data_IF_290213377772
#
_entry.id   IF_290213377772
#
_cell.length_a   1.000
_cell.length_b   1.000
_cell.length_c   1.000
_cell.angle_alpha   90.00
_cell.angle_beta   90.00
_cell.angle_gamma   90.00
#
_symmetry.space_group_name_H-M   'P 1'
#
loop_
_entity.id
_entity.type
_entity.pdbx_description
1 polymer ?
#
# COMPACT_ATOMS: atom_id res chain seq x y z
N UNK A 1 26.43 16.56 9.37
CA UNK A 1 26.46 16.58 8.21
C UNK A 1 27.37 16.34 6.97
N UNK A 2 26.84 15.17 6.01
CA UNK A 2 27.82 14.56 5.25
C UNK A 2 27.66 15.21 3.66
N UNK A 3 28.01 15.98 2.91
CA UNK A 3 27.92 16.18 1.40
C UNK A 3 28.91 15.60 0.45
N UNK A 4 28.28 14.94 -0.82
CA UNK A 4 29.60 14.42 -1.71
C UNK A 4 29.30 13.30 -2.52
N UNK A 5 29.51 12.70 -3.39
CA UNK A 5 29.68 11.20 -3.90
C UNK A 5 30.66 10.64 -2.99
N UNK A 6 29.45 9.23 -3.07
CA UNK A 6 30.34 8.23 -2.66
C UNK A 6 31.08 7.12 -3.75
N UNK A 7 31.90 7.15 -3.99
CA UNK A 7 33.05 6.57 -5.70
C UNK A 7 33.41 4.75 -4.89
N UNK A 8 33.29 4.76 -3.72
CA UNK A 8 34.34 3.63 -3.35
C UNK A 8 33.06 2.90 -1.80
N UNK A 9 33.32 1.44 -1.68
CA UNK A 9 32.67 0.75 -0.44
C UNK A 9 33.02 1.39 0.68
N UNK A 10 32.13 1.38 1.68
CA UNK A 10 31.80 2.22 3.00
C UNK A 10 31.37 1.60 3.58
N UNK A 11 31.47 2.22 4.88
CA UNK A 11 30.54 1.56 6.16
C UNK A 11 30.51 2.17 7.28
N UNK A 12 29.14 2.97 7.68
CA UNK A 12 28.83 3.96 8.58
C UNK A 12 28.11 3.65 10.16
N UNK A 13 29.04 4.11 11.05
CA UNK A 13 27.63 3.67 11.92
C UNK A 13 27.07 4.54 12.46
N UNK A 14 26.76 5.89 12.25
CA UNK A 14 25.98 6.82 12.72
C UNK A 14 26.11 8.08 11.57
N UNK A 15 25.21 8.66 10.86
CA UNK A 15 25.15 9.98 10.08
C UNK A 15 23.88 10.36 10.56
N UNK A 16 23.77 12.00 11.15
CA UNK A 16 23.04 12.65 11.21
C UNK A 16 22.31 12.87 10.03
N UNK A 17 22.93 13.67 9.26
CA UNK A 17 22.48 14.02 7.64
C UNK A 17 23.28 14.24 6.45
N UNK A 18 22.71 13.37 5.64
CA UNK A 18 23.32 12.95 4.59
C UNK A 18 22.82 13.15 3.32
N UNK A 19 23.96 13.91 2.70
CA UNK A 19 23.09 14.66 0.92
C UNK A 19 23.88 13.96 0.13
N UNK A 20 23.79 13.11 -1.21
CA UNK A 20 24.91 12.95 -2.16
C UNK A 20 24.51 11.97 -3.31
N UNK A 21 25.35 11.32 -3.49
CA UNK A 21 25.14 10.45 -4.61
C UNK A 21 26.00 9.47 -3.98
N UNK A 22 25.44 8.22 -4.06
CA UNK A 22 25.83 6.66 -3.98
C UNK A 22 26.02 5.78 -4.78
N UNK A 23 27.64 5.88 -6.09
CA UNK A 23 28.22 5.05 -6.99
C UNK A 23 28.39 3.36 -6.52
N UNK A 24 28.92 3.09 -5.33
CA UNK A 24 29.52 1.81 -5.19
C UNK A 24 29.02 1.41 -3.54
N UNK A 25 29.05 -0.32 -3.25
CA UNK A 25 27.93 -0.68 -2.61
C UNK A 25 28.24 -0.22 -1.26
N UNK A 26 27.56 0.05 0.30
CA UNK A 26 27.85 0.97 1.10
C UNK A 26 26.44 0.49 2.21
N UNK A 27 27.23 0.33 3.16
CA UNK A 27 26.35 -0.20 4.65
C UNK A 27 26.57 0.40 5.89
N UNK A 28 25.35 0.84 5.97
CA UNK A 28 24.79 1.98 7.62
C UNK A 28 23.78 1.59 8.76
N UNK A 29 24.83 1.53 9.76
CA UNK A 29 23.93 1.24 10.93
C UNK A 29 22.32 2.00 11.30
N UNK A 30 22.35 3.28 11.38
CA UNK A 30 21.81 4.73 11.68
C UNK A 30 22.07 5.84 10.73
N UNK A 31 20.83 6.38 10.66
CA UNK A 31 21.15 7.40 9.97
C UNK A 31 19.52 8.92 9.81
N UNK A 32 19.70 9.87 10.77
CA UNK A 32 18.54 10.82 11.21
C UNK A 32 17.88 10.96 9.56
N UNK A 33 18.78 11.83 8.59
CA UNK A 33 18.34 12.46 7.62
C UNK A 33 18.69 12.10 6.47
N UNK A 34 18.04 11.66 5.44
CA UNK A 34 18.75 11.46 4.34
C UNK A 34 18.26 12.00 2.98
N UNK A 35 19.57 12.63 1.94
CA UNK A 35 18.80 13.04 0.24
C UNK A 35 19.27 12.92 -0.44
N UNK A 36 18.86 11.64 -1.13
CA UNK A 36 20.17 11.10 -2.39
C UNK A 36 19.29 10.26 -3.59
N UNK A 37 20.37 10.23 -4.20
CA UNK A 37 20.23 9.36 -5.55
C UNK A 37 20.99 8.27 -5.05
N UNK A 38 20.93 7.20 -5.15
CA UNK A 38 21.82 5.69 -4.92
C UNK A 38 21.47 4.73 -6.28
N UNK A 39 22.91 4.95 -7.01
CA UNK A 39 23.27 3.86 -8.48
C UNK A 39 23.97 2.28 -8.05
N UNK A 40 23.75 2.78 -6.92
CA UNK A 40 24.40 0.82 -6.12
C UNK A 40 23.40 0.04 -4.98
N UNK A 41 23.93 -1.21 -4.95
CA UNK A 41 22.79 -1.72 -4.02
C UNK A 41 23.55 -1.38 -2.31
N UNK A 42 22.95 -1.07 -1.79
CA UNK A 42 22.60 -0.92 -0.02
C UNK A 42 21.78 -1.79 0.88
N UNK A 43 22.46 -1.99 2.23
CA UNK A 43 21.71 -2.15 3.21
C UNK A 43 21.72 -1.33 4.23
N UNK A 44 20.57 -1.45 4.95
CA UNK A 44 20.49 -0.62 6.09
C UNK A 44 19.62 -1.68 7.03
N UNK A 45 20.39 -1.00 8.37
CA UNK A 45 19.55 -1.27 9.94
C UNK A 45 18.40 -0.19 9.91
N UNK A 46 18.65 1.53 10.22
CA UNK A 46 17.26 2.25 10.55
C UNK A 46 18.10 3.81 10.25
N UNK A 47 17.02 3.60 9.60
CA UNK A 47 16.98 5.43 8.81
C UNK A 47 15.47 6.30 9.48
N UNK A 48 16.16 7.36 9.79
CA UNK A 48 14.53 8.02 10.31
C UNK A 48 13.46 8.80 9.26
N UNK A 49 14.46 9.62 8.94
CA UNK A 49 13.67 10.03 7.46
C UNK A 49 14.45 10.01 5.96
N UNK A 50 13.62 9.57 5.00
CA UNK A 50 14.44 9.68 3.70
C UNK A 50 13.45 10.38 2.47
N UNK A 51 14.56 10.83 1.64
CA UNK A 51 13.91 11.65 0.60
C UNK A 51 14.96 11.47 -0.55
N UNK A 52 14.36 11.06 -1.60
CA UNK A 52 15.38 10.86 -2.68
C UNK A 52 14.45 9.62 -3.86
N UNK A 53 15.70 9.70 -5.11
CA UNK A 53 15.30 7.86 -5.94
C UNK A 53 16.16 7.09 -5.53
N UNK A 54 15.86 6.02 -5.74
CA UNK A 54 16.65 4.98 -6.02
C UNK A 54 16.83 4.38 -7.00
N UNK A 55 17.85 3.71 -7.82
CA UNK A 55 17.77 3.66 -9.06
C UNK A 55 18.63 2.11 -9.31
N UNK A 56 18.72 1.34 -8.07
CA UNK A 56 19.31 0.18 -7.71
C UNK A 56 18.75 -0.74 -6.75
N UNK A 57 18.70 -1.87 -6.44
CA UNK A 57 17.75 -3.11 -5.28
C UNK A 57 19.01 -2.06 -4.22
N UNK A 58 18.11 -2.21 -2.91
CA UNK A 58 17.96 -2.04 -1.47
C UNK A 58 17.29 -2.82 -0.88
N UNK A 59 18.16 -2.81 0.41
CA UNK A 59 17.30 -3.56 1.83
C UNK A 59 17.52 -2.59 2.83
N UNK A 60 16.44 -2.75 3.56
CA UNK A 60 15.68 -2.16 4.52
C UNK A 60 15.31 -3.09 5.81
N UNK A 61 15.99 -2.35 6.91
CA UNK A 61 14.91 -3.11 8.16
C UNK A 61 13.60 -2.51 8.73
N UNK A 62 14.25 -1.07 9.00
CA UNK A 62 13.40 -0.09 9.40
C UNK A 62 13.48 1.16 9.00
N UNK A 63 12.70 2.35 8.34
CA UNK A 63 12.33 3.65 7.88
C UNK A 63 11.17 3.94 8.58
N UNK A 64 11.50 4.80 9.66
CA UNK A 64 10.47 5.45 10.35
C UNK A 64 9.50 6.88 8.51
N UNK A 65 10.42 7.25 8.37
CA UNK A 65 9.93 7.79 7.30
C UNK A 65 10.60 8.04 6.11
N UNK A 66 9.50 8.00 5.07
CA UNK A 66 9.76 7.85 3.49
C UNK A 66 9.36 8.48 2.33
N UNK A 67 9.67 9.62 1.62
CA UNK A 67 9.14 10.40 0.67
C UNK A 67 10.11 10.14 -0.74
N UNK A 68 9.56 9.41 -1.56
CA UNK A 68 9.69 9.38 -2.76
C UNK A 68 9.65 8.14 -3.98
N UNK A 69 9.95 8.46 -5.17
CA UNK A 69 9.55 7.07 -6.13
C UNK A 69 10.72 6.32 -6.09
N UNK A 70 10.79 4.87 -5.65
CA UNK A 70 11.85 3.96 -6.10
C UNK A 70 11.31 4.08 -7.50
N UNK A 71 12.62 3.61 -8.45
CA UNK A 71 12.55 3.41 -9.72
C UNK A 71 13.71 2.02 -10.01
N UNK A 72 13.61 1.18 -8.47
CA UNK A 72 14.22 -0.16 -9.07
C UNK A 72 13.56 -1.28 -7.48
N UNK A 73 14.01 -2.53 -7.93
CA UNK A 73 13.46 -3.16 -6.53
C UNK A 73 13.92 -2.69 -4.97
N UNK A 74 12.99 -2.69 -4.33
CA UNK A 74 13.15 -2.10 -2.83
C UNK A 74 12.25 -3.75 -1.89
N UNK A 75 13.31 -3.40 -0.88
CA UNK A 75 12.60 -4.46 0.25
C UNK A 75 12.48 -3.95 1.16
N UNK A 76 11.83 -4.23 2.25
CA UNK A 76 11.60 -3.27 2.65
C UNK A 76 11.20 -4.02 4.17
N UNK A 77 11.33 -4.39 5.44
CA UNK A 77 11.01 -5.20 6.51
C UNK A 77 9.94 -4.08 7.44
N UNK A 78 10.17 -2.81 8.07
CA UNK A 78 9.35 -1.92 8.64
C UNK A 78 9.32 -0.88 7.90
N UNK A 79 8.06 -0.15 7.95
CA UNK A 79 7.98 1.19 7.53
C UNK A 79 6.96 2.24 8.13
N UNK A 80 7.19 3.07 8.77
CA UNK A 80 6.38 3.54 9.77
C UNK A 80 5.32 4.68 9.12
N UNK A 81 6.23 5.44 8.30
CA UNK A 81 5.60 6.35 6.97
C UNK A 81 6.05 6.40 5.64
N UNK A 82 4.88 6.18 4.91
CA UNK A 82 5.26 6.14 3.58
C UNK A 82 4.53 6.86 2.56
N UNK A 83 5.54 8.15 1.91
CA UNK A 83 4.61 8.75 0.67
C UNK A 83 5.52 8.59 -0.65
N UNK A 84 4.73 8.68 -1.88
CA UNK A 84 5.35 8.72 -2.96
C UNK A 84 4.32 8.23 -4.04
N UNK A 85 5.24 7.39 -5.04
CA UNK A 85 4.58 6.55 -6.22
C UNK A 85 5.47 5.37 -6.31
N UNK A 86 5.02 4.36 -6.83
CA UNK A 86 5.63 3.08 -6.75
C UNK A 86 5.68 2.61 -8.55
N UNK A 87 6.96 3.00 -8.88
CA UNK A 87 6.80 2.66 -10.33
C UNK A 87 7.58 1.67 -10.79
N UNK A 88 8.20 0.72 -10.20
CA UNK A 88 9.01 -0.47 -10.31
C UNK A 88 8.33 -2.04 -9.53
N UNK A 89 8.37 -2.93 -10.02
CA UNK A 89 8.27 -4.57 -8.88
C UNK A 89 8.90 -4.52 -7.24
N UNK A 90 8.20 -4.22 -6.27
CA UNK A 90 8.70 -4.33 -5.41
C UNK A 90 9.09 -6.18 -4.64
N UNK A 91 9.95 -6.34 -4.93
CA UNK A 91 10.81 -7.75 -4.62
C UNK A 91 10.93 -7.94 -3.27
N UNK A 92 9.44 -8.88 -2.90
CA UNK A 92 9.61 -9.33 -1.05
C UNK A 92 8.08 -8.64 -0.97
N UNK A 93 8.08 -9.42 0.73
CA UNK A 93 6.31 -9.46 1.12
C UNK A 93 6.96 -8.13 1.93
N UNK A 94 5.86 -7.31 1.89
CA UNK A 94 5.69 -6.29 3.07
C UNK A 94 5.25 -6.86 4.11
N UNK A 95 6.03 -6.70 5.25
CA UNK A 95 5.69 -7.27 6.40
C UNK A 95 4.93 -6.21 6.99
N UNK A 96 5.64 -4.85 7.59
CA UNK A 96 4.68 -3.97 8.28
C UNK A 96 4.88 -2.68 7.49
N UNK A 97 3.48 -1.95 7.47
CA UNK A 97 3.56 -0.57 7.39
C UNK A 97 2.27 0.02 7.93
N UNK A 98 2.89 1.49 8.86
CA UNK A 98 1.76 1.74 9.79
C UNK A 98 1.32 2.99 8.63
N UNK A 99 1.75 3.71 8.35
CA UNK A 99 0.84 5.01 6.96
C UNK A 99 1.78 4.60 6.06
N UNK A 100 0.66 4.86 4.62
CA UNK A 100 0.92 5.01 3.05
C UNK A 100 -0.08 5.83 2.98
N UNK A 101 0.69 6.84 1.91
CA UNK A 101 0.28 7.95 1.12
C UNK A 101 0.64 7.94 -0.41
N UNK A 102 0.10 7.19 -1.15
CA UNK A 102 0.49 7.44 -2.85
C UNK A 102 -0.08 6.80 -3.71
N UNK A 103 0.33 6.69 -4.90
CA UNK A 103 0.13 5.60 -6.19
C UNK A 103 1.13 4.38 -6.20
N UNK A 104 0.30 3.29 -6.21
CA UNK A 104 1.36 1.92 -7.08
C UNK A 104 0.49 1.75 -8.63
N UNK A 105 1.41 1.25 -9.01
CA UNK A 105 1.51 1.13 -10.82
C UNK A 105 2.02 0.27 -11.30
N UNK A 106 2.44 -0.87 -10.28
CA UNK A 106 3.35 -2.43 -10.22
C UNK A 106 2.31 -3.22 -9.49
N UNK A 107 2.14 -4.67 -9.97
CA UNK A 107 1.94 -5.61 -8.35
C UNK A 107 2.75 -5.77 -7.71
N UNK A 108 2.22 -6.15 -6.57
CA UNK A 108 2.58 -5.86 -4.77
C UNK A 108 1.72 -6.78 -4.06
N UNK A 109 2.31 -7.37 -3.20
CA UNK A 109 1.48 -8.30 -2.08
C UNK A 109 2.02 -7.70 -0.90
N UNK A 110 0.54 -7.50 0.18
CA UNK A 110 0.98 -6.66 0.98
C UNK A 110 0.61 -7.68 2.49
N UNK A 111 1.13 -7.70 3.55
CA UNK A 111 1.06 -8.47 4.66
C UNK A 111 0.33 -7.68 5.74
N UNK A 112 0.58 -6.81 5.94
CA UNK A 112 0.01 -5.82 7.41
C UNK A 112 0.08 -4.50 6.92
N UNK A 113 -0.66 -3.93 7.27
CA UNK A 113 -0.95 -2.13 6.73
C UNK A 113 -1.89 -1.76 7.91
N UNK A 114 -1.32 -0.83 8.41
CA UNK A 114 -2.44 -0.18 9.55
C UNK A 114 -3.52 1.02 8.66
N UNK A 115 -2.69 1.75 8.12
CA UNK A 115 -3.25 2.84 6.94
C UNK A 115 -2.68 3.06 5.80
N UNK A 116 -3.99 3.33 4.93
CA UNK A 116 -3.54 3.21 3.60
C UNK A 116 -4.44 4.13 3.07
N UNK A 117 -3.90 5.23 2.56
CA UNK A 117 -4.23 6.60 1.76
C UNK A 117 -3.62 6.64 0.11
N UNK A 118 -4.55 6.22 -0.99
CA UNK A 118 -3.91 6.02 -2.37
C UNK A 118 -4.76 5.81 -3.26
N UNK A 119 -4.12 5.28 -4.61
CA UNK A 119 -4.66 4.65 -5.50
C UNK A 119 -3.68 3.33 -6.27
N UNK A 120 -4.38 2.32 -6.18
CA UNK A 120 -3.90 1.12 -7.36
C UNK A 120 -4.15 0.98 -8.20
N UNK A 121 -3.49 0.90 -9.37
CA UNK A 121 -3.41 1.15 -11.28
C UNK A 121 -2.90 -0.18 -11.36
N UNK A 122 -2.70 -0.94 -10.08
CA UNK A 122 -2.02 -2.70 -10.90
C UNK A 122 -2.40 -3.82 -10.21
N UNK A 123 -2.41 -5.21 -10.27
CA UNK A 123 -2.72 -6.04 -9.44
C UNK A 123 -2.06 -5.81 -8.23
N UNK A 124 -2.56 -6.06 -7.34
CA UNK A 124 -2.23 -6.29 -5.77
C UNK A 124 -3.53 -6.92 -4.66
N UNK A 125 -2.31 -8.01 -3.63
CA UNK A 125 -2.96 -8.97 -3.09
C UNK A 125 -2.66 -8.40 -1.48
N UNK A 126 -3.88 -8.67 -0.94
CA UNK A 126 -3.95 -8.15 0.77
C UNK A 126 -4.36 -8.56 1.93
N UNK A 127 -3.46 -8.94 3.13
CA UNK A 127 -3.90 -9.79 3.83
C UNK A 127 -4.54 -9.19 5.18
N UNK A 128 -3.79 -8.23 5.81
CA UNK A 128 -4.26 -7.52 6.91
C UNK A 128 -4.17 -6.45 6.46
N UNK A 129 -5.35 -5.08 6.49
CA UNK A 129 -5.30 -3.89 6.87
C UNK A 129 -6.87 -3.35 7.03
N UNK A 130 -6.24 -2.16 8.30
CA UNK A 130 -7.03 -1.62 9.38
C UNK A 130 -7.59 -0.83 8.79
N UNK A 131 -7.42 0.14 8.05
CA UNK A 131 -8.03 1.68 7.80
C UNK A 131 -7.78 1.27 6.21
N UNK A 132 -7.92 1.91 5.03
CA UNK A 132 -8.09 2.23 3.90
C UNK A 132 -8.83 3.54 3.10
N UNK A 133 -8.35 4.28 2.47
CA UNK A 133 -8.95 5.62 1.19
C UNK A 133 -8.55 5.35 0.44
N UNK A 134 -8.95 5.40 -0.69
CA UNK A 134 -8.57 5.57 -1.97
C UNK A 134 -9.79 5.10 -3.43
N UNK A 135 -8.80 4.56 -4.49
CA UNK A 135 -9.42 4.08 -5.33
C UNK A 135 -8.29 3.12 -5.74
N UNK A 136 -9.00 1.96 -6.06
CA UNK A 136 -8.71 0.49 -7.01
C UNK A 136 -9.62 0.36 -8.21
N UNK A 137 -8.41 1.04 -9.09
CA UNK A 137 -8.59 0.66 -10.60
C UNK A 137 -7.92 -0.40 -11.42
N UNK A 138 -7.56 -1.43 -10.85
CA UNK A 138 -6.60 -2.74 -10.86
C UNK A 138 -7.35 -3.74 -9.79
N UNK A 139 -7.06 -5.13 -10.67
CA UNK A 139 -7.96 -6.18 -9.79
C UNK A 139 -7.38 -6.06 -8.50
N UNK A 140 -8.03 -6.63 -7.41
CA UNK A 140 -7.57 -6.74 -5.74
C UNK A 140 -8.25 -7.98 -5.20
N UNK A 141 -7.21 -8.74 -4.46
CA UNK A 141 -8.12 -9.27 -3.59
C UNK A 141 -7.52 -9.63 -2.06
N UNK A 142 -8.66 -8.89 -1.01
CA UNK A 142 -8.30 -8.40 0.29
C UNK A 142 -8.96 -9.65 1.38
N UNK A 143 -7.97 -10.03 2.03
CA UNK A 143 -8.74 -11.22 2.81
C UNK A 143 -9.28 -10.17 4.77
N UNK A 144 -8.60 -9.47 4.82
CA UNK A 144 -9.20 -8.99 6.08
C UNK A 144 -9.03 -7.29 6.06
N UNK A 145 -9.94 -6.60 6.03
CA UNK A 145 -9.77 -5.49 6.47
C UNK A 145 -11.02 -4.68 7.39
N UNK A 146 -10.73 -3.87 8.63
CA UNK A 146 -11.59 -3.39 9.35
C UNK A 146 -12.43 -2.35 8.30
N UNK A 147 -11.97 -1.17 7.94
CA UNK A 147 -12.51 -0.56 7.58
C UNK A 147 -12.00 0.28 5.94
N UNK A 148 -12.71 0.56 5.18
CA UNK A 148 -12.59 0.82 3.48
C UNK A 148 -13.40 2.20 3.38
N UNK A 149 -13.12 2.87 2.87
CA UNK A 149 -13.36 3.97 2.09
C UNK A 149 -13.00 4.83 0.84
N UNK A 150 -14.08 4.39 0.14
CA UNK A 150 -13.29 4.85 -1.50
C UNK A 150 -14.75 3.99 -2.74
N UNK A 151 -13.45 4.04 -3.77
CA UNK A 151 -14.06 3.75 -4.84
C UNK A 151 -13.60 2.38 -5.34
N UNK A 152 -14.33 1.10 -5.70
CA UNK A 152 -13.78 0.01 -7.16
C UNK A 152 -14.00 0.24 -8.51
N UNK A 153 -13.07 0.24 -9.18
CA UNK A 153 -13.19 0.97 -10.26
C UNK A 153 -12.70 -0.46 -11.38
N UNK A 154 -11.87 -1.82 -10.61
CA UNK A 154 -11.80 -2.79 -11.31
C UNK A 154 -12.20 -4.05 -10.14
N UNK A 155 -12.21 -4.96 -11.27
CA UNK A 155 -12.27 -7.11 -10.52
C UNK A 155 -11.67 -6.74 -9.30
N UNK A 156 -12.89 -7.15 -7.98
CA UNK A 156 -12.18 -7.59 -6.78
C UNK A 156 -12.91 -8.33 -5.69
N UNK A 157 -12.49 -9.27 -5.33
CA UNK A 157 -12.61 -10.12 -4.33
C UNK A 157 -12.47 -10.18 -2.81
N UNK A 158 -13.21 -9.96 -2.22
CA UNK A 158 -13.30 -10.31 -0.53
C UNK A 158 -13.88 -10.85 0.70
N UNK A 159 -12.35 -11.14 1.31
CA UNK A 159 -13.08 -12.36 2.50
C UNK A 159 -13.74 -11.82 3.62
N UNK A 160 -12.81 -10.74 4.57
CA UNK A 160 -13.62 -10.20 5.62
C UNK A 160 -13.42 -8.83 5.70
N UNK A 161 -14.49 -7.78 5.51
CA UNK A 161 -14.76 -6.86 6.21
C UNK A 161 -15.72 -6.22 6.82
N UNK A 162 -15.36 -5.38 7.62
CA UNK A 162 -15.91 -5.22 8.95
C UNK A 162 -16.68 -3.31 8.41
N UNK A 163 -15.91 -2.44 7.69
CA UNK A 163 -17.33 -1.44 7.61
C UNK A 163 -16.54 -1.28 6.62
N UNK A 164 -17.08 -0.70 5.23
CA UNK A 164 -17.44 -0.37 3.64
C UNK A 164 -18.00 0.68 3.69
N UNK A 165 -17.39 1.55 3.21
CA UNK A 165 -17.59 2.99 2.73
C UNK A 165 -17.66 3.54 1.53
N UNK A 166 -18.32 3.57 0.10
CA UNK A 166 -17.60 3.84 -0.91
C UNK A 166 -18.88 3.53 -2.69
N UNK A 167 -18.16 3.57 -3.65
CA UNK A 167 -18.94 3.10 -4.79
C UNK A 167 -18.27 1.72 -5.35
N UNK A 168 -18.97 0.79 -5.74
CA UNK A 168 -18.33 -0.06 -6.79
C UNK A 168 -19.10 0.33 -8.03
N UNK A 169 -17.93 0.03 -9.18
CA UNK A 169 -18.47 0.52 -10.53
C UNK A 169 -17.88 -0.80 -11.63
N UNK A 170 -17.12 -1.64 -10.39
CA UNK A 170 -16.81 -2.97 -11.67
C UNK A 170 -17.33 -4.10 -10.78
N UNK A 171 -17.43 -5.33 -11.00
CA UNK A 171 -17.75 -6.39 -10.57
C UNK A 171 -16.78 -6.88 -9.27
N UNK A 172 -17.67 -6.98 -8.53
CA UNK A 172 -17.12 -7.91 -7.24
C UNK A 172 -17.97 -8.78 -6.53
N UNK A 173 -16.86 -9.40 -5.62
CA UNK A 173 -17.44 -10.79 -4.66
C UNK A 173 -16.92 -10.76 -3.29
N UNK A 174 -18.08 -11.04 -2.18
CA UNK A 174 -17.77 -10.49 -1.40
C UNK A 174 -18.05 -11.57 -0.36
N UNK A 175 -17.02 -12.30 0.32
CA UNK A 175 -17.62 -13.85 1.46
C UNK A 175 -18.46 -13.00 2.86
N UNK A 176 -18.04 -11.99 3.77
CA UNK A 176 -18.12 -11.77 5.03
C UNK A 176 -17.95 -9.73 4.93
N UNK A 177 -19.42 -9.40 5.18
CA UNK A 177 -19.32 -7.92 5.57
C UNK A 177 -20.02 -8.07 6.52
N UNK A 178 -19.90 -6.89 7.71
CA UNK A 178 -20.89 -6.45 9.00
C UNK A 178 -21.52 -5.12 8.64
N UNK A 179 -20.72 -4.25 7.67
CA UNK A 179 -21.32 -2.98 7.40
C UNK A 179 -21.04 -2.53 6.44
N UNK A 180 -22.03 -2.01 5.46
CA UNK A 180 -22.11 -1.36 3.98
C UNK A 180 -23.04 -0.15 4.12
N UNK A 181 -22.16 0.42 3.51
CA UNK A 181 -22.65 2.33 3.11
C UNK A 181 -22.81 2.06 1.82
N UNK A 182 -23.18 2.36 0.85
CA UNK A 182 -23.04 3.21 -0.74
C UNK A 182 -23.94 2.88 -1.70
N UNK A 183 -22.81 2.79 -3.03
CA UNK A 183 -23.31 2.58 -4.35
C UNK A 183 -23.17 1.52 -5.23
N UNK A 184 -23.75 1.05 -5.79
CA UNK A 184 -23.67 -0.30 -6.64
C UNK A 184 -23.89 -0.30 -8.23
N UNK A 185 -23.20 0.10 -8.83
CA UNK A 185 -22.95 0.20 -10.68
C UNK A 185 -23.21 -0.97 -11.22
N UNK A 186 -22.07 -2.35 -10.97
CA UNK A 186 -21.83 -3.09 -11.53
C UNK A 186 -22.19 -4.83 -10.77
N UNK A 187 -21.95 -5.30 -11.58
CA UNK A 187 -22.35 -7.08 -10.80
C UNK A 187 -21.55 -6.90 -9.81
N UNK A 188 -22.45 -7.31 -8.51
CA UNK A 188 -22.02 -7.88 -7.61
C UNK A 188 -23.00 -8.98 -6.51
N UNK A 189 -21.48 -10.00 -5.95
CA UNK A 189 -22.21 -11.30 -5.27
C UNK A 189 -21.65 -10.67 -3.40
N UNK A 190 -22.55 -10.75 -2.76
CA UNK A 190 -22.62 -11.04 -1.62
C UNK A 190 -22.52 -12.59 -0.80
N UNK A 191 -21.97 -13.03 -0.18
CA UNK A 191 -22.11 -14.43 0.91
C UNK A 191 -23.33 -13.86 2.15
N UNK A 192 -22.59 -12.79 2.51
CA UNK A 192 -23.16 -12.75 4.11
C UNK A 192 -22.85 -11.36 4.55
N UNK A 193 -24.35 -10.44 4.35
CA UNK A 193 -24.28 -9.15 5.13
C UNK A 193 -24.66 -8.86 6.52
N UNK A 194 -24.42 -8.22 6.97
CA UNK A 194 -25.23 -7.99 8.51
C UNK A 194 -25.95 -6.57 8.21
N UNK A 195 -25.19 -5.64 8.09
CA UNK A 195 -26.09 -4.52 7.54
C UNK A 195 -26.19 -3.06 6.30
N UNK A 196 -26.88 -3.36 5.44
CA UNK A 196 -26.64 -2.50 4.04
C UNK A 196 -27.33 -1.45 4.27
N UNK A 197 -26.86 -0.48 3.68
CA UNK A 197 -27.40 1.15 3.39
C UNK A 197 -27.11 1.56 1.95
N UNK A 198 -27.75 2.00 1.64
CA UNK A 198 -27.36 2.37 -0.52
C UNK A 198 -28.33 2.20 -1.34
N UNK A 199 -27.47 2.42 -2.31
CA UNK A 199 -28.40 2.53 -4.08
C UNK A 199 -27.48 1.75 -4.76
N UNK A 200 -28.71 0.61 -5.45
CA UNK A 200 -28.05 -0.43 -6.09
C UNK A 200 -28.64 0.11 -8.06
N UNK A 201 -27.50 0.16 -8.29
CA UNK A 201 -27.84 0.47 -10.25
C UNK A 201 -27.57 -0.46 -10.96
N UNK A 202 -27.12 -1.66 -10.42
CA UNK A 202 -26.31 -3.00 -10.99
C UNK A 202 -27.77 -3.87 -11.70
N UNK A 203 -27.00 -4.00 -12.86
CA UNK A 203 -28.52 -5.36 -13.51
C UNK A 203 -28.34 -6.35 -12.72
N UNK A 204 -27.10 -6.94 -12.06
CA UNK A 204 -27.11 -7.92 -11.27
C UNK A 204 -26.35 -7.52 -10.00
N UNK A 205 -27.33 -8.03 -9.12
CA UNK A 205 -26.84 -8.07 -7.39
C UNK A 205 -27.38 -9.56 -6.57
N UNK A 206 -26.56 -9.89 -6.23
CA UNK A 206 -26.99 -11.34 -5.37
C UNK A 206 -26.54 -11.53 -4.02
N UNK A 207 -27.55 -11.72 -3.02
CA UNK A 207 -26.76 -11.19 -1.91
C UNK A 207 -27.37 -13.10 -1.88
N UNK A 208 -26.80 -14.10 -0.55
CA UNK A 208 -26.96 -15.01 -0.50
C UNK A 208 -27.42 -15.24 1.23
N UNK A 209 -26.89 -14.19 1.93
CA UNK A 209 -28.04 -13.74 3.69
C UNK A 209 -27.51 -12.61 3.25
N UNK A 210 -28.63 -11.55 3.73
CA UNK A 210 -28.66 -10.08 4.73
C UNK A 210 -29.75 -10.38 5.97
N UNK A 211 -29.27 -9.67 6.89
CA UNK A 211 -29.87 -9.55 8.09
C UNK A 211 -30.82 -8.33 8.36
N UNK A 212 -30.36 -7.11 7.42
CA UNK A 212 -30.42 -5.57 7.56
C UNK A 212 -30.47 -5.12 6.47
N UNK A 213 -31.41 -4.49 5.92
CA UNK A 213 -31.45 -3.51 4.29
C UNK A 213 -32.26 -2.56 4.75
N UNK A 214 -31.30 -0.89 4.21
CA UNK A 214 -32.38 0.48 4.23
C UNK A 214 -31.70 0.59 3.02
N UNK A 215 -32.37 1.12 2.08
CA UNK A 215 -32.30 1.78 0.41
C UNK A 215 -32.76 1.63 -0.49
N UNK A 216 -32.70 1.79 -2.03
CA UNK A 216 -33.02 1.72 -3.04
C UNK A 216 -32.70 0.59 -4.30
N UNK A 217 -33.64 -0.20 -4.79
CA UNK A 217 -32.87 -0.87 -5.85
C UNK A 217 -33.72 -0.16 -6.95
#
# INVERSE_FOLDING_TARGET
IWTGTVGASAGWNLVEIWTGVAEAPTEWKLTETWSATIESPVEWQLIEEWMGTISTPAMWNLVETWTGAPSAPVQWQLIETWTGTIETPVVGEWQLIETWTGIIEVPAEWQLMETWAGTIQAPAEWRLIEAWTGVAEAPTEWKLIETWSGAIEAPTKWQLIEEWMGTISAPSVWDLIESWTGAVEAPVTWQLTETWTGAIEAEVAQWNLIETWTGAI
#
